data_IF_157811134901
#
_entry.id   IF_157811134901
#
_cell.length_a   1.000
_cell.length_b   1.000
_cell.length_c   1.000
_cell.angle_alpha   90.00
_cell.angle_beta   90.00
_cell.angle_gamma   90.00
#
_symmetry.space_group_name_H-M   'P 1'
#
loop_
_entity.id
_entity.type
_entity.pdbx_description
1 polymer ?
#
# COMPACT_ATOMS: atom_id res chain seq x y z
N UNK A 1 17.34 4.06 -23.81
CA UNK A 1 17.63 4.86 -23.54
C UNK A 1 16.83 6.14 -22.50
N UNK A 2 15.49 6.06 -23.72
CA UNK A 2 14.34 6.73 -23.14
C UNK A 2 13.60 6.39 -22.07
N UNK A 3 13.14 4.71 -21.73
CA UNK A 3 12.68 4.16 -21.21
C UNK A 3 12.86 4.63 -19.84
N UNK A 4 13.55 4.87 -19.34
CA UNK A 4 14.35 4.77 -18.33
C UNK A 4 13.91 7.07 -17.47
N UNK A 5 14.11 7.46 -18.24
CA UNK A 5 13.72 9.02 -18.33
C UNK A 5 12.37 9.49 -17.84
N UNK A 6 11.48 8.92 -17.95
CA UNK A 6 9.97 8.91 -17.72
C UNK A 6 9.80 8.67 -16.51
N UNK A 7 10.22 7.73 -15.50
CA UNK A 7 10.15 6.90 -14.43
C UNK A 7 10.42 8.16 -13.74
N UNK A 8 12.15 8.19 -13.96
CA UNK A 8 12.88 8.85 -13.11
C UNK A 8 12.90 10.22 -12.53
N UNK A 9 12.55 11.00 -13.94
CA UNK A 9 12.00 12.40 -13.62
C UNK A 9 10.70 12.41 -12.60
N UNK A 10 9.65 11.96 -13.48
CA UNK A 10 8.38 11.67 -11.93
C UNK A 10 8.89 11.28 -10.14
N UNK A 11 9.90 10.20 -10.62
CA UNK A 11 10.71 9.78 -9.08
C UNK A 11 10.36 11.71 -8.36
N UNK A 12 11.48 12.11 -9.22
CA UNK A 12 12.18 12.93 -8.39
C UNK A 12 11.02 13.93 -7.95
N UNK A 13 10.39 14.49 -9.46
CA UNK A 13 9.40 15.18 -8.82
C UNK A 13 8.35 14.85 -8.07
N UNK A 14 7.63 14.00 -7.59
CA UNK A 14 7.19 13.33 -6.92
C UNK A 14 8.19 13.41 -5.06
N UNK A 15 8.91 13.09 -5.17
CA UNK A 15 10.06 13.06 -4.34
C UNK A 15 10.43 14.19 -3.72
N UNK A 16 10.19 15.38 -4.57
CA UNK A 16 10.10 17.31 -3.67
C UNK A 16 8.61 17.21 -3.45
N UNK A 17 7.74 16.47 -4.57
CA UNK A 17 6.40 17.25 -3.72
C UNK A 17 6.36 16.23 -2.67
N UNK A 18 7.17 15.16 -2.21
CA UNK A 18 6.50 14.50 -0.84
C UNK A 18 7.56 15.14 0.14
N UNK A 19 8.26 16.41 0.39
CA UNK A 19 9.11 17.41 1.36
C UNK A 19 7.86 18.15 2.30
N UNK A 20 7.21 19.03 1.52
CA UNK A 20 5.88 19.38 1.93
C UNK A 20 4.95 18.61 3.04
N UNK A 21 4.73 17.15 2.65
CA UNK A 21 4.13 16.13 3.40
C UNK A 21 4.74 15.64 4.56
N UNK A 22 6.37 15.32 4.11
CA UNK A 22 7.10 14.92 5.46
C UNK A 22 6.99 16.06 6.43
N UNK A 23 6.94 17.73 6.47
CA UNK A 23 7.01 18.80 7.40
C UNK A 23 5.91 18.12 7.88
N UNK A 24 4.38 18.23 6.79
CA UNK A 24 3.49 18.12 7.12
C UNK A 24 3.04 16.80 8.80
N UNK A 25 3.44 16.34 8.74
CA UNK A 25 3.57 14.42 9.19
C UNK A 25 4.67 15.17 10.37
N UNK A 26 5.64 16.13 10.50
CA UNK A 26 6.20 15.99 11.63
C UNK A 26 5.55 17.12 12.54
N UNK A 27 4.30 18.02 12.18
CA UNK A 27 3.33 18.61 13.41
C UNK A 27 2.43 17.64 13.84
N UNK A 28 2.40 16.55 13.68
CA UNK A 28 1.76 15.72 14.40
C UNK A 28 -0.32 16.16 14.51
N UNK A 29 -0.19 16.59 13.34
CA UNK A 29 -1.88 17.17 13.40
C UNK A 29 -3.24 15.89 13.15
N UNK A 30 -2.85 15.05 13.08
CA UNK A 30 -3.83 13.72 13.06
C UNK A 30 -3.81 12.91 14.47
N UNK A 31 -2.89 13.09 15.60
CA UNK A 31 -2.86 12.76 17.02
C UNK A 31 -4.23 13.28 17.84
N UNK A 32 -4.79 12.69 17.78
CA UNK A 32 -5.73 12.51 19.07
C UNK A 32 -5.32 13.37 20.46
N UNK A 33 -6.45 13.73 21.00
CA UNK A 33 -6.08 14.32 22.52
C UNK A 33 -5.40 13.28 23.48
N UNK A 34 -5.58 12.01 23.01
CA UNK A 34 -5.29 11.16 24.50
C UNK A 34 -3.42 10.06 23.41
N UNK A 35 -3.33 11.04 22.86
CA UNK A 35 -2.02 10.74 21.89
C UNK A 35 -0.79 12.02 21.82
N UNK A 36 -1.31 12.86 22.46
CA UNK A 36 -0.67 13.95 21.95
C UNK A 36 1.07 13.56 23.18
N UNK A 37 0.72 13.00 24.33
CA UNK A 37 1.89 13.05 25.16
C UNK A 37 3.05 11.64 24.43
N UNK A 38 2.45 10.98 23.67
CA UNK A 38 3.44 10.44 22.34
C UNK A 38 4.83 10.79 22.07
N UNK A 39 5.98 10.21 22.24
CA UNK A 39 7.25 10.52 21.71
C UNK A 39 7.19 11.60 20.13
N UNK A 40 8.47 12.35 20.51
CA UNK A 40 8.31 13.00 18.91
C UNK A 40 8.53 11.95 17.98
N UNK A 41 7.83 11.98 17.07
CA UNK A 41 8.43 10.93 15.51
C UNK A 41 9.54 11.41 15.21
N UNK A 42 10.40 12.37 15.29
CA UNK A 42 11.61 12.99 15.01
C UNK A 42 11.26 13.40 13.08
N UNK A 43 12.52 13.29 12.39
CA UNK A 43 12.51 13.60 10.82
C UNK A 43 11.82 12.57 10.04
N UNK A 44 11.32 12.91 9.28
CA UNK A 44 10.41 11.73 8.21
C UNK A 44 11.20 12.23 7.46
N UNK A 45 12.65 12.19 6.76
CA UNK A 45 13.68 11.88 5.86
C UNK A 45 12.60 11.01 4.78
N UNK A 46 12.84 9.98 5.58
CA UNK A 46 12.24 8.66 4.31
C UNK A 46 10.89 8.47 3.71
N UNK A 47 10.19 9.92 4.08
CA UNK A 47 8.75 9.88 3.21
C UNK A 47 8.97 10.54 2.01
N UNK A 48 10.17 11.34 1.70
CA UNK A 48 10.01 12.18 0.24
C UNK A 48 10.27 10.27 -0.82
N UNK A 49 11.50 9.89 -0.16
CA UNK A 49 12.05 8.86 -0.69
C UNK A 49 10.96 7.51 -1.04
N UNK A 50 10.25 7.16 -0.30
CA UNK A 50 9.28 6.21 -0.36
C UNK A 50 8.27 6.74 -1.35
N UNK A 51 7.74 7.59 -1.16
CA UNK A 51 6.75 8.30 -2.21
C UNK A 51 7.10 8.46 -3.64
N UNK A 52 8.71 9.01 -3.78
CA UNK A 52 9.41 9.22 -5.05
C UNK A 52 9.43 7.84 -5.53
N UNK A 53 10.08 6.99 -5.03
CA UNK A 53 10.56 5.29 -5.55
C UNK A 53 9.41 4.52 -5.41
N UNK A 54 8.28 4.88 -4.50
CA UNK A 54 6.94 3.86 -4.90
C UNK A 54 6.16 4.35 -6.12
N UNK A 55 5.92 6.10 -6.49
CA UNK A 55 5.67 6.43 -7.72
C UNK A 55 5.77 6.18 -8.71
N UNK A 56 7.41 5.87 -8.47
CA UNK A 56 8.51 5.75 -10.19
C UNK A 56 8.49 4.25 -10.40
N UNK A 57 8.20 3.31 -9.45
CA UNK A 57 7.86 1.93 -9.23
C UNK A 57 5.87 1.52 -9.98
N UNK A 58 5.14 2.34 -9.58
CA UNK A 58 3.85 2.40 -10.13
C UNK A 58 3.87 2.48 -11.84
N UNK A 59 4.38 4.27 -11.56
CA UNK A 59 4.33 4.72 -13.02
C UNK A 59 5.23 3.64 -14.27
N UNK A 60 6.39 2.96 -13.68
CA UNK A 60 7.14 2.08 -14.76
C UNK A 60 6.24 1.08 -14.88
N UNK A 61 5.43 0.25 -13.74
CA UNK A 61 4.34 -0.73 -14.22
C UNK A 61 3.09 -0.49 -15.55
N UNK A 62 3.19 1.01 -15.02
CA UNK A 62 1.55 1.31 -15.77
C UNK A 62 2.04 1.35 -17.17
N UNK A 63 3.38 2.73 -17.85
CA UNK A 63 3.57 2.85 -18.49
C UNK A 63 4.61 2.24 -19.83
N UNK A 64 5.51 1.49 -18.69
CA UNK A 64 6.76 1.15 -19.74
C UNK A 64 6.35 -0.68 -20.08
N UNK A 65 5.70 -1.21 -18.89
CA UNK A 65 5.39 -2.62 -19.22
C UNK A 65 4.69 -3.24 -19.87
N UNK A 66 4.29 -3.62 -21.13
CA UNK A 66 3.58 -4.41 -21.78
C UNK A 66 2.10 -5.30 -20.67
N UNK A 67 1.15 -4.89 -21.11
CA UNK A 67 0.25 -5.31 -20.02
C UNK A 67 -1.21 -5.27 -20.38
N UNK A 68 -1.84 -6.83 -20.67
CA UNK A 68 -3.20 -6.78 -20.80
C UNK A 68 -4.16 -5.78 -20.57
N UNK A 69 -3.97 -5.42 -18.74
CA UNK A 69 -4.62 -4.98 -17.85
C UNK A 69 -4.83 -3.21 -18.28
N UNK A 70 -3.29 -2.86 -19.35
CA UNK A 70 -3.13 -1.29 -19.19
C UNK A 70 -3.26 -1.35 -21.20
N UNK A 71 -4.42 -1.84 -22.19
CA UNK A 71 -4.54 -1.59 -23.52
C UNK A 71 -4.21 -0.71 -23.95
N UNK A 72 -4.23 0.35 -23.53
CA UNK A 72 -3.81 1.92 -23.87
C UNK A 72 -3.76 2.85 -22.42
N UNK A 73 -3.12 4.21 -23.52
CA UNK A 73 -2.96 5.37 -22.94
C UNK A 73 -4.38 5.86 -22.03
N UNK A 74 -5.29 5.87 -22.71
CA UNK A 74 -6.77 6.38 -21.59
C UNK A 74 -6.47 5.41 -20.45
N UNK A 75 -6.28 4.26 -20.20
CA UNK A 75 -6.99 3.14 -18.89
C UNK A 75 -5.09 3.38 -18.15
N UNK A 76 -4.02 3.53 -18.60
CA UNK A 76 -2.69 3.72 -18.23
C UNK A 76 -2.61 5.51 -17.25
N UNK A 77 -3.46 6.68 -17.91
CA UNK A 77 -3.41 7.83 -17.10
C UNK A 77 -4.70 8.12 -16.51
N UNK A 78 -5.57 7.36 -16.10
CA UNK A 78 -6.72 7.37 -15.18
C UNK A 78 -6.37 6.20 -14.29
N UNK A 79 -5.80 5.06 -14.34
CA UNK A 79 -4.51 4.13 -13.39
C UNK A 79 -3.78 5.28 -12.65
N UNK A 80 -3.27 6.21 -13.55
CA UNK A 80 -2.06 6.62 -12.36
C UNK A 80 -2.57 8.03 -12.03
N UNK A 81 -3.40 8.45 -12.21
CA UNK A 81 -4.55 9.67 -11.53
C UNK A 81 -5.11 8.42 -10.20
N UNK A 82 -5.44 7.50 -10.53
CA UNK A 82 -5.88 7.01 -8.95
C UNK A 82 -4.79 6.54 -8.33
N UNK A 83 -3.93 6.25 -8.84
CA UNK A 83 -3.21 4.96 -7.83
C UNK A 83 -2.01 5.94 -7.40
N UNK A 84 -1.79 6.96 -7.38
CA UNK A 84 -0.68 8.12 -7.38
C UNK A 84 -0.76 8.55 -6.10
N UNK A 85 -2.28 8.87 -5.80
CA UNK A 85 -2.98 9.75 -4.95
C UNK A 85 -2.97 8.10 -3.60
N UNK A 86 -3.21 7.27 -4.42
CA UNK A 86 -3.32 5.79 -3.00
C UNK A 86 -1.96 5.80 -2.53
N UNK A 87 -0.63 5.88 -3.24
CA UNK A 87 0.49 5.33 -3.33
C UNK A 87 0.80 6.67 -2.06
N UNK A 88 0.66 8.00 -2.36
CA UNK A 88 0.81 8.92 -1.28
C UNK A 88 0.12 8.63 0.13
N UNK A 89 -1.33 8.41 -0.30
CA UNK A 89 -2.17 8.00 0.73
C UNK A 89 -1.51 6.52 1.79
N UNK A 90 -0.94 5.84 0.96
CA UNK A 90 -0.09 4.53 1.73
C UNK A 90 0.64 5.40 2.87
N UNK A 91 1.92 6.07 2.07
CA UNK A 91 3.35 6.69 2.64
C UNK A 91 2.67 7.26 4.15
N UNK A 92 1.67 8.22 3.84
CA UNK A 92 1.17 9.07 4.94
C UNK A 92 0.72 8.06 5.88
N UNK A 93 -0.51 6.81 5.52
CA UNK A 93 -0.82 5.86 6.46
C UNK A 93 0.66 5.44 7.01
N UNK A 94 0.94 4.53 6.21
CA UNK A 94 2.94 4.00 7.26
C UNK A 94 3.39 4.98 7.97
N UNK A 95 3.75 6.51 8.07
CA UNK A 95 4.16 7.28 9.17
C UNK A 95 3.52 7.22 9.73
N UNK A 96 1.88 7.28 10.13
CA UNK A 96 1.18 7.20 10.80
C UNK A 96 1.56 6.30 12.00
N UNK A 97 1.34 5.24 11.44
CA UNK A 97 1.05 4.12 12.10
C UNK A 97 2.64 3.70 12.64
N UNK A 98 3.52 3.97 12.07
CA UNK A 98 4.63 4.06 12.97
C UNK A 98 5.36 5.20 14.48
N UNK A 99 3.79 5.95 14.29
CA UNK A 99 4.24 6.66 15.42
C UNK A 99 2.82 6.40 16.93
N UNK A 100 1.88 5.90 16.10
CA UNK A 100 0.92 5.83 17.06
C UNK A 100 0.18 4.53 16.30
N UNK A 101 0.63 3.63 15.85
CA UNK A 101 0.07 2.10 15.57
C UNK A 101 -1.62 2.28 15.42
N UNK A 102 -2.13 3.39 14.48
CA UNK A 102 -2.98 3.67 14.07
C UNK A 102 -3.41 3.61 12.34
N UNK A 103 -4.40 3.42 11.60
CA UNK A 103 -4.33 4.38 10.65
C UNK A 103 -6.06 4.81 10.39
N UNK A 104 -5.64 5.87 10.28
CA UNK A 104 -6.99 7.00 10.91
C UNK A 104 -7.83 6.95 8.90
N UNK A 105 -9.35 6.68 9.65
CA UNK A 105 -10.43 6.96 8.55
C UNK A 105 -10.08 7.75 8.00
N UNK A 106 -9.95 9.23 8.19
CA UNK A 106 -10.21 10.44 7.58
C UNK A 106 -8.89 10.49 6.67
N UNK A 107 -8.11 9.31 6.25
CA UNK A 107 -7.91 9.12 5.15
C UNK A 107 -7.73 7.39 4.45
N UNK A 108 -8.11 6.93 4.93
CA UNK A 108 -8.56 5.54 4.76
C UNK A 108 -9.60 5.34 3.74
N UNK A 109 -10.84 6.12 4.12
CA UNK A 109 -12.38 6.15 3.70
C UNK A 109 -12.01 6.81 2.27
N UNK A 110 -11.15 7.94 2.20
CA UNK A 110 -10.93 8.89 0.74
C UNK A 110 -10.33 7.78 -0.08
N UNK A 111 -9.16 7.14 0.42
CA UNK A 111 -8.76 6.41 -0.47
C UNK A 111 -9.07 4.90 -1.07
N UNK A 112 -10.39 4.17 -0.08
CA UNK A 112 -10.71 3.61 -0.60
C UNK A 112 -11.90 3.90 -1.81
N UNK A 113 -12.52 5.03 -1.07
CA UNK A 113 -13.45 5.85 -2.34
C UNK A 113 -13.05 6.13 -4.00
N UNK A 114 -11.50 6.81 -3.59
CA UNK A 114 -10.45 6.94 -4.77
C UNK A 114 -10.43 5.51 -5.67
N UNK A 115 -10.27 4.22 -5.35
CA UNK A 115 -9.92 2.93 -6.12
C UNK A 115 -11.53 2.55 -6.08
N UNK A 116 -12.68 2.80 -5.54
CA UNK A 116 -13.69 2.78 -5.99
C UNK A 116 -14.60 3.21 -7.21
N UNK A 117 -14.01 4.61 -7.51
CA UNK A 117 -14.39 5.39 -8.51
C UNK A 117 -13.53 4.63 -9.66
N UNK A 118 -12.31 5.16 -9.23
CA UNK A 118 -10.76 5.33 -10.25
C UNK A 118 -10.72 3.52 -11.59
N UNK A 119 -11.16 2.27 -10.46
CA UNK A 119 -10.89 1.26 -11.19
C UNK A 119 -11.84 0.95 -12.16
N UNK A 120 -13.51 1.11 -11.63
CA UNK A 120 -14.41 1.61 -12.71
C UNK A 120 -13.92 2.35 -14.19
N UNK A 121 -13.82 3.37 -13.66
CA UNK A 121 -13.58 4.54 -14.95
C UNK A 121 -12.31 3.90 -15.78
N UNK A 122 -11.53 3.40 -15.54
CA UNK A 122 -10.65 2.65 -15.67
C UNK A 122 -10.60 1.22 -16.84
N UNK A 123 -12.01 0.60 -16.09
CA UNK A 123 -12.46 0.15 -16.79
C UNK A 123 -13.68 -0.12 -18.26
N UNK A 124 -14.12 1.64 -18.20
CA UNK A 124 -15.22 2.00 -19.01
C UNK A 124 -14.30 2.42 -20.05
N UNK A 125 -12.80 3.25 -19.94
CA UNK A 125 -12.14 3.93 -20.74
C UNK A 125 -11.14 2.72 -21.57
N UNK A 126 -11.95 1.38 -21.61
CA UNK A 126 -11.12 0.41 -22.10
C UNK A 126 -10.29 -0.77 -21.55
N UNK A 127 -9.88 -0.55 -20.15
CA UNK A 127 -9.51 -1.77 -19.51
C UNK A 127 -10.37 -2.78 -19.20
N UNK A 128 -11.48 -3.27 -19.45
CA UNK A 128 -12.70 -4.03 -19.70
C UNK A 128 -12.85 -4.43 -18.29
N UNK A 129 -13.89 -5.45 -17.93
CA UNK A 129 -14.34 -6.00 -16.67
C UNK A 129 -13.46 -6.95 -15.86
N UNK A 130 -12.95 -7.45 -16.60
CA UNK A 130 -12.00 -8.89 -16.20
C UNK A 130 -11.20 -8.11 -15.23
N UNK A 131 -10.25 -7.10 -15.38
CA UNK A 131 -9.39 -6.52 -14.10
C UNK A 131 -10.25 -6.05 -13.02
N UNK A 132 -11.23 -5.10 -13.09
CA UNK A 132 -11.93 -5.22 -12.43
C UNK A 132 -12.92 -6.07 -11.72
N UNK A 133 -13.02 -7.15 -12.15
CA UNK A 133 -13.71 -8.04 -11.27
C UNK A 133 -12.57 -9.33 -10.30
N UNK A 134 -11.51 -9.52 -10.99
CA UNK A 134 -10.32 -9.44 -10.28
C UNK A 134 -9.79 -8.42 -9.22
N UNK A 135 -9.66 -7.29 -9.56
CA UNK A 135 -9.34 -6.42 -8.50
C UNK A 135 -10.41 -5.93 -7.19
N UNK A 136 -11.25 -6.64 -7.65
CA UNK A 136 -12.71 -6.37 -6.21
C UNK A 136 -12.13 -8.05 -5.63
N UNK A 137 -12.03 -9.06 -6.62
CA UNK A 137 -12.37 -10.08 -5.77
C UNK A 137 -10.76 -10.46 -4.97
N UNK A 138 -9.79 -9.79 -5.81
CA UNK A 138 -8.68 -9.81 -4.65
C UNK A 138 -8.38 -8.75 -3.86
N UNK A 139 -9.11 -7.64 -3.41
CA UNK A 139 -9.66 -6.68 -2.32
C UNK A 139 -10.55 -7.25 -1.57
N UNK A 140 -11.59 -8.07 -1.67
CA UNK A 140 -11.72 -8.85 -1.11
C UNK A 140 -11.60 -9.95 -0.25
N UNK A 141 -10.50 -10.73 -0.88
CA UNK A 141 -9.67 -12.36 -0.64
C UNK A 141 -8.96 -11.30 0.65
N UNK A 142 -7.66 -10.45 -0.02
CA UNK A 142 -7.28 -9.56 1.08
C UNK A 142 -7.72 -9.19 1.93
N UNK A 143 -9.12 -8.73 2.14
CA UNK A 143 -9.56 -7.85 3.71
C UNK A 143 -10.14 -9.44 3.82
N UNK A 144 -10.37 -10.57 3.35
CA UNK A 144 -11.04 -11.14 4.00
C UNK A 144 -10.06 -12.26 4.88
N UNK A 145 -8.74 -12.18 4.87
CA UNK A 145 -7.82 -13.18 4.98
C UNK A 145 -7.19 -12.18 6.29
N UNK A 146 -7.12 -10.84 6.10
CA UNK A 146 -6.68 -10.13 6.96
C UNK A 146 -7.75 -9.83 8.32
N UNK A 147 -9.07 -10.17 8.03
CA UNK A 147 -9.52 -10.17 8.81
C UNK A 147 -10.24 -11.48 9.91
N UNK A 148 -9.66 -12.82 8.83
CA UNK A 148 -9.59 -14.33 9.67
C UNK A 148 -8.64 -13.66 10.51
N UNK A 149 -7.40 -13.25 10.69
CA UNK A 149 -6.27 -13.31 11.08
C UNK A 149 -6.34 -12.49 12.39
N UNK A 150 -7.19 -11.43 12.06
CA UNK A 150 -7.74 -10.53 13.34
C UNK A 150 -8.62 -11.09 14.17
N UNK A 151 -9.65 -11.85 13.82
CA UNK A 151 -10.56 -12.76 14.68
C UNK A 151 -9.70 -13.84 15.22
N UNK A 152 -9.22 -14.68 14.43
CA UNK A 152 -8.26 -15.77 15.26
C UNK A 152 -7.08 -15.30 16.16
N UNK A 153 -6.51 -13.89 16.05
CA UNK A 153 -5.89 -13.05 17.10
C UNK A 153 -7.05 -13.25 18.26
N UNK A 154 -8.13 -12.54 17.74
CA UNK A 154 -8.98 -12.02 18.66
C UNK A 154 -9.60 -13.13 20.04
N UNK A 155 -9.95 -14.47 19.33
CA UNK A 155 -9.83 -15.57 19.86
C UNK A 155 -9.06 -16.14 20.80
N UNK A 156 -7.58 -15.21 20.69
CA UNK A 156 -6.59 -15.80 21.73
C UNK A 156 -6.38 -15.07 22.59
N UNK A 157 -7.51 -14.03 22.64
CA UNK A 157 -7.01 -12.69 23.81
C UNK A 157 -6.23 -11.57 23.74
N UNK A 158 -5.67 -11.77 22.17
CA UNK A 158 -4.80 -10.66 22.13
C UNK A 158 -4.89 -10.14 20.85
N UNK A 159 -5.13 -8.50 20.60
CA UNK A 159 -5.29 -8.24 19.06
C UNK A 159 -4.16 -7.59 18.28
N UNK A 160 -3.55 -8.47 17.92
CA UNK A 160 -2.55 -7.97 16.83
C UNK A 160 -2.68 -7.92 16.03
N UNK A 161 -3.88 -7.67 15.24
CA UNK A 161 -4.13 -6.78 14.49
C UNK A 161 -5.11 -5.93 14.09
N UNK A 162 -5.17 -4.82 13.64
CA UNK A 162 -6.39 -3.63 13.76
C UNK A 162 -7.21 -3.81 12.48
N UNK A 163 -8.19 -3.60 12.99
CA UNK A 163 -9.18 -3.35 11.60
C UNK A 163 -9.02 -2.21 10.53
N UNK A 164 -7.75 -1.29 11.01
CA UNK A 164 -7.52 -0.49 10.08
C UNK A 164 -6.38 -1.62 8.68
N UNK A 165 -5.88 -2.50 9.43
CA UNK A 165 -4.86 -3.14 8.37
C UNK A 165 -5.67 -4.04 7.81
N UNK A 166 -6.97 -4.20 7.79
CA UNK A 166 -7.93 -5.34 7.14
C UNK A 166 -8.63 -3.97 5.96
N UNK A 167 -8.76 -3.06 6.30
CA UNK A 167 -9.06 -1.67 5.17
C UNK A 167 -8.24 -1.87 4.21
N UNK A 168 -6.71 -1.48 4.59
CA UNK A 168 -5.48 -1.45 3.88
C UNK A 168 -5.30 -2.48 2.95
N UNK A 169 -5.83 -3.94 3.98
CA UNK A 169 -5.85 -4.90 3.18
C UNK A 169 -6.73 -4.97 1.68
N UNK A 170 -7.65 -4.37 2.06
CA UNK A 170 -8.45 -4.37 0.86
C UNK A 170 -8.01 -3.16 -0.10
N UNK A 171 -7.37 -1.69 -0.10
CA UNK A 171 -6.94 -1.10 -0.80
C UNK A 171 -5.91 -1.98 -1.57
N UNK A 172 -5.05 -2.82 -0.96
CA UNK A 172 -3.80 -3.16 -1.50
C UNK A 172 -4.16 -4.23 -2.47
N UNK A 173 -5.07 -5.22 -2.17
CA UNK A 173 -5.62 -6.09 -2.79
C UNK A 173 -6.25 -5.77 -4.31
N UNK A 174 -6.80 -4.73 -3.86
CA UNK A 174 -7.95 -4.24 -5.11
C UNK A 174 -6.51 -3.65 -6.01
N UNK A 175 -6.05 -2.47 -5.83
CA UNK A 175 -4.91 -2.27 -6.17
C UNK A 175 -4.00 -2.83 -7.40
N UNK A 176 -3.51 -4.13 -6.64
CA UNK A 176 -2.50 -4.89 -7.19
C UNK A 176 -3.30 -5.74 -8.16
N UNK A 177 -5.04 -6.35 -8.01
CA UNK A 177 -5.47 -7.55 -8.38
C UNK A 177 -5.94 -6.77 -9.91
N UNK A 178 -5.92 -5.66 -9.89
CA UNK A 178 -5.80 -4.85 -11.17
C UNK A 178 -4.91 -5.65 -12.35
N UNK A 179 -3.41 -5.36 -12.07
CA UNK A 179 -2.34 -6.04 -12.49
C UNK A 179 -2.70 -7.34 -12.99
N UNK A 180 -2.74 -8.20 -11.86
CA UNK A 180 -2.74 -9.56 -12.13
C UNK A 180 -3.24 -10.74 -10.28
N UNK A 181 -3.22 -11.49 -10.75
CA UNK A 181 -3.24 -12.65 -9.96
C UNK A 181 -1.72 -12.73 -9.19
N UNK A 182 -1.15 -13.25 -9.78
CA UNK A 182 0.47 -13.36 -9.10
C UNK A 182 0.54 -11.78 -8.35
N UNK A 183 0.62 -10.48 -9.07
CA UNK A 183 0.61 -9.40 -8.33
C UNK A 183 -0.12 -9.26 -6.94
N UNK A 184 -1.47 -9.36 -6.50
CA UNK A 184 -2.35 -9.71 -5.66
C UNK A 184 -1.86 -10.47 -4.81
N UNK A 185 -1.51 -11.86 -5.22
CA UNK A 185 -1.43 -12.98 -3.78
C UNK A 185 -0.21 -12.52 -3.55
N UNK A 186 0.94 -12.20 -4.46
CA UNK A 186 2.69 -12.31 -3.76
C UNK A 186 2.66 -11.18 -3.39
N UNK A 187 2.09 -9.97 -2.93
CA UNK A 187 1.85 -8.68 -2.36
C UNK A 187 1.44 -8.78 -1.14
N UNK A 188 0.48 -9.55 -1.08
CA UNK A 188 -0.54 -9.68 0.20
C UNK A 188 0.40 -10.98 0.97
N UNK A 189 0.61 -11.84 0.64
CA UNK A 189 1.44 -12.82 0.96
C UNK A 189 2.88 -12.05 1.59
N UNK A 190 3.80 -11.39 0.63
CA UNK A 190 5.34 -11.08 0.76
C UNK A 190 4.73 -9.40 2.42
N UNK A 191 3.40 -8.74 2.15
CA UNK A 191 3.28 -8.55 3.18
C UNK A 191 3.15 -8.62 4.62
N UNK A 192 2.41 -9.77 4.44
CA UNK A 192 2.00 -10.87 5.60
C UNK A 192 3.76 -11.49 6.09
N UNK A 193 4.58 -11.92 5.21
CA UNK A 193 5.70 -12.72 5.78
C UNK A 193 6.55 -11.36 6.35
N UNK A 194 6.47 -10.04 5.49
CA UNK A 194 7.45 -9.23 6.16
C UNK A 194 6.81 -8.38 7.76
N UNK A 195 5.99 -8.66 7.80
CA UNK A 195 4.94 -7.92 8.93
C UNK A 195 5.07 -9.08 9.60
N UNK A 196 5.32 -10.35 9.84
CA UNK A 196 5.25 -12.01 10.52
C UNK A 196 7.00 -11.30 10.80
N UNK A 197 8.02 -11.40 10.02
CA UNK A 197 9.06 -11.50 10.31
C UNK A 197 9.45 -10.03 11.32
N UNK A 198 9.13 -8.92 10.99
CA UNK A 198 9.14 -8.18 12.03
C UNK A 198 9.01 -7.81 13.23
N UNK A 199 7.57 -8.47 13.21
CA UNK A 199 6.83 -8.82 14.62
C UNK A 199 8.39 -9.87 15.30
N UNK A 200 8.46 -11.00 14.82
CA UNK A 200 9.53 -12.42 15.33
C UNK A 200 10.30 -11.42 15.50
N UNK A 201 11.70 -10.49 14.68
CA UNK A 201 12.32 -10.02 15.09
C UNK A 201 12.46 -9.05 16.70
N UNK A 202 11.33 -8.14 16.32
CA UNK A 202 10.91 -7.43 17.74
C UNK A 202 11.04 -8.25 18.86
N UNK A 203 10.17 -9.38 19.11
CA UNK A 203 10.41 -10.21 20.14
C UNK A 203 11.47 -11.08 20.45
N UNK A 204 12.38 -11.66 19.28
CA UNK A 204 13.54 -11.93 20.04
C UNK A 204 14.41 -10.81 19.96
N UNK A 205 14.57 -9.95 19.70
CA UNK A 205 15.24 -8.44 20.29
C UNK A 205 14.66 -8.20 21.84
N UNK A 206 13.98 -8.33 22.10
CA UNK A 206 13.20 -8.15 23.37
C UNK A 206 12.51 -7.11 23.37
N UNK A 207 12.41 -6.11 22.79
CA UNK A 207 11.33 -4.55 22.01
C UNK A 207 10.41 -4.86 22.28
N UNK A 208 9.88 -5.77 22.05
CA UNK A 208 8.09 -5.31 22.16
C UNK A 208 7.90 -7.05 23.41
N UNK A 209 6.96 -6.78 23.99
CA UNK A 209 6.09 -7.58 25.25
C UNK A 209 5.44 -8.72 24.18
N UNK A 210 4.58 -9.69 24.60
CA UNK A 210 3.82 -10.80 23.69
C UNK A 210 2.52 -9.93 23.85
N UNK A 211 2.39 -8.98 24.19
CA UNK A 211 1.38 -7.73 24.57
C UNK A 211 1.30 -6.19 23.86
N UNK A 212 2.37 -5.92 23.12
CA UNK A 212 2.95 -5.23 22.64
C UNK A 212 2.30 -4.86 21.27
N UNK A 213 1.86 -3.57 20.82
CA UNK A 213 0.98 -3.02 19.28
C UNK A 213 2.15 -2.87 18.47
N UNK A 214 1.87 -3.95 17.38
CA UNK A 214 3.22 -3.00 16.51
C UNK A 214 2.60 -2.83 14.84
N UNK A 215 3.37 -1.95 13.94
CA UNK A 215 2.93 -1.42 13.01
C UNK A 215 2.93 -1.94 11.98
N UNK A 216 1.79 -2.53 11.79
CA UNK A 216 1.80 -3.43 10.33
C UNK A 216 1.38 -3.02 9.03
N UNK A 217 1.16 -2.05 8.76
CA UNK A 217 0.73 -0.96 7.56
C UNK A 217 2.16 -0.60 6.83
N UNK A 218 3.18 -0.73 7.13
CA UNK A 218 4.40 -0.33 6.63
C UNK A 218 4.63 -1.65 5.83
N UNK A 219 5.09 -2.91 6.49
CA UNK A 219 5.19 -4.06 6.09
C UNK A 219 3.80 -4.98 4.53
N UNK A 220 2.82 -4.42 4.86
CA UNK A 220 2.13 -4.34 3.89
C UNK A 220 2.05 -3.66 2.71
N UNK A 221 2.83 -2.50 2.66
CA UNK A 221 2.81 -1.81 1.74
C UNK A 221 4.16 -2.00 0.91
N UNK A 222 5.05 -2.49 2.05
CA UNK A 222 6.31 -3.20 1.15
C UNK A 222 6.19 -4.28 0.23
N UNK A 223 5.17 -5.37 1.12
CA UNK A 223 4.93 -6.32 0.58
C UNK A 223 3.69 -6.16 -1.18
N UNK A 224 2.96 -5.36 -0.88
CA UNK A 224 2.66 -4.42 -1.91
C UNK A 224 3.28 -4.16 -2.86
N UNK A 225 4.43 -3.23 -2.51
CA UNK A 225 5.29 -2.82 -3.69
C UNK A 225 5.99 -4.07 -4.39
N UNK A 226 6.77 -5.24 -3.49
CA UNK A 226 6.95 -6.46 -3.94
C UNK A 226 6.74 -7.47 -4.90
N UNK A 227 5.45 -6.93 -4.91
CA UNK A 227 3.94 -7.99 -5.67
C UNK A 227 3.70 -6.96 -6.75
N UNK A 228 3.68 -6.15 -6.61
CA UNK A 228 3.34 -5.29 -7.75
C UNK A 228 5.05 -5.58 -8.72
N UNK A 229 6.16 -5.36 -8.84
CA UNK A 229 7.41 -5.35 -9.20
C UNK A 229 7.76 -6.45 -9.73
N UNK A 230 7.74 -7.80 -8.64
CA UNK A 230 8.46 -8.95 -9.20
C UNK A 230 6.52 -10.21 -9.60
N UNK A 231 5.74 -9.41 -9.03
CA UNK A 231 4.47 -10.49 -9.34
C UNK A 231 4.75 -11.31 -11.19
N UNK A 232 4.57 -10.19 -11.87
CA UNK A 232 4.78 -10.66 -13.62
C UNK A 232 5.70 -11.02 -13.77
N UNK A 233 6.62 -11.21 -13.17
CA UNK A 233 7.88 -12.63 -13.66
C UNK A 233 7.38 -13.86 -13.25
N UNK A 234 6.67 -14.12 -12.43
CA UNK A 234 6.23 -14.91 -12.01
C UNK A 234 5.52 -16.18 -12.78
N UNK A 235 4.60 -15.33 -13.74
CA UNK A 235 4.12 -15.83 -14.96
C UNK A 235 5.09 -16.79 -15.84
N UNK A 236 6.14 -15.87 -16.42
CA UNK A 236 6.61 -16.27 -17.52
C UNK A 236 8.01 -17.33 -16.97
N UNK A 237 8.46 -17.60 -15.69
CA UNK A 237 9.22 -18.45 -15.29
C UNK A 237 8.04 -19.85 -14.77
N UNK A 238 7.03 -20.02 -15.14
CA UNK A 238 6.46 -21.07 -14.82
C UNK A 238 5.73 -21.65 -16.35
N UNK A 239 6.22 -21.15 -17.25
CA UNK A 239 5.42 -21.30 -18.78
C UNK A 239 6.85 -21.93 -19.64
#
# INVERSE_FOLDING_TARGET
MTDLVLPSVVAVVVAVLGLPVARWLERTTYRKPDEVDEPSPGRRWWVPVALGLSSAALLHRVWQVPDEAVPGWPVALVLSLTLLPVVLSCVCLAAMDLDVHRLPDRIMWPTMGLLGVGLPVAALVGGGVDPLLRALLAGVGAGAFYLLIALLSLARGSLALGLGDVKLAVVLGAGLGWFGWPEAVLGIYAGFLVGGLFALGLLVGRKVSWKGEFAYGPAMMLGALLGLLVGQGMLVGLA
#
